data_IF_713338729400
#
_entry.id   IF_713338729400
#
_cell.length_a   1.000
_cell.length_b   1.000
_cell.length_c   1.000
_cell.angle_alpha   90.00
_cell.angle_beta   90.00
_cell.angle_gamma   90.00
#
_symmetry.space_group_name_H-M   'P 1'
#
loop_
_entity.id
_entity.type
_entity.pdbx_description
1 polymer ?
#
# COMPACT_ATOMS: atom_id res chain seq x y z
N UNK A 1 -16.80 35.02 -22.94
CA UNK A 1 -16.07 33.96 -23.23
C UNK A 1 -16.31 32.45 -22.66
N UNK A 2 -16.86 32.27 -23.26
CA UNK A 2 -17.30 30.28 -22.81
C UNK A 2 -16.68 29.56 -22.74
N UNK A 3 -16.22 29.41 -20.97
CA UNK A 3 -15.39 28.48 -20.52
C UNK A 3 -16.00 26.86 -21.02
N UNK A 4 -15.30 26.46 -22.00
CA UNK A 4 -16.21 24.62 -22.19
C UNK A 4 -15.44 23.93 -21.45
N UNK A 5 -16.37 23.73 -19.63
CA UNK A 5 -15.93 22.67 -18.87
C UNK A 5 -15.56 21.15 -19.84
N UNK A 6 -14.45 21.38 -19.47
CA UNK A 6 -14.62 19.64 -19.90
C UNK A 6 -14.90 18.48 -19.14
N UNK A 7 -15.50 18.09 -19.62
CA UNK A 7 -15.87 16.88 -18.89
C UNK A 7 -14.97 15.96 -18.46
N UNK A 8 -14.68 15.44 -17.38
CA UNK A 8 -14.10 14.65 -17.00
C UNK A 8 -14.44 13.47 -16.78
N UNK A 9 -13.02 12.14 -17.31
CA UNK A 9 -13.25 10.71 -17.76
C UNK A 9 -13.61 10.12 -16.27
N UNK A 10 -14.24 8.64 -16.27
CA UNK A 10 -14.58 8.16 -15.56
C UNK A 10 -13.45 8.04 -14.46
N UNK A 11 -11.81 7.87 -15.14
CA UNK A 11 -10.80 7.87 -14.48
C UNK A 11 -10.44 8.68 -13.19
N UNK A 12 -10.59 9.93 -13.77
CA UNK A 12 -10.32 11.39 -13.19
C UNK A 12 -11.89 11.67 -12.29
N UNK A 13 -12.81 11.21 -12.46
CA UNK A 13 -14.24 11.71 -12.04
C UNK A 13 -13.83 10.48 -10.14
N UNK A 14 -13.56 8.79 -10.50
CA UNK A 14 -13.18 8.04 -9.08
C UNK A 14 -12.15 8.98 -8.83
N UNK A 15 -10.79 9.53 -9.06
CA UNK A 15 -9.62 10.23 -8.45
C UNK A 15 -9.79 11.53 -7.77
N UNK A 16 -11.00 12.10 -7.81
CA UNK A 16 -11.42 13.37 -7.22
C UNK A 16 -12.08 12.89 -6.18
N UNK A 17 -13.38 11.57 -6.56
CA UNK A 17 -13.89 11.01 -5.16
C UNK A 17 -12.65 9.95 -4.14
N UNK A 18 -11.77 9.43 -4.61
CA UNK A 18 -10.89 9.60 -3.92
C UNK A 18 -9.97 10.20 -3.15
N UNK A 19 -9.70 11.36 -3.62
CA UNK A 19 -9.29 12.65 -2.93
C UNK A 19 -9.67 13.16 -2.34
N UNK A 20 -10.84 13.54 -2.00
CA UNK A 20 -11.87 13.67 -1.27
C UNK A 20 -11.97 12.78 -0.09
N UNK A 21 -12.20 11.37 -0.52
CA UNK A 21 -12.53 10.26 0.67
C UNK A 21 -11.18 10.05 1.55
N UNK A 22 -10.02 10.44 0.89
CA UNK A 22 -8.19 10.77 1.69
C UNK A 22 -8.56 11.60 2.73
N UNK A 23 -9.16 12.84 1.97
CA UNK A 23 -8.86 13.83 3.09
C UNK A 23 -9.63 13.52 4.32
N UNK A 24 -11.05 13.13 4.03
CA UNK A 24 -12.42 13.15 5.29
C UNK A 24 -12.06 11.64 6.19
N UNK A 25 -10.54 10.89 5.89
CA UNK A 25 -10.59 9.87 6.28
C UNK A 25 -9.65 9.96 7.26
N UNK A 26 -8.37 10.65 6.74
CA UNK A 26 -7.24 11.28 7.44
C UNK A 26 -7.89 12.71 9.02
N UNK A 27 -9.03 13.27 8.36
CA UNK A 27 -8.88 14.44 9.35
C UNK A 27 -10.52 13.63 10.53
N UNK A 28 -11.12 12.94 10.44
CA UNK A 28 -11.90 11.84 10.88
C UNK A 28 -12.12 10.78 11.08
N UNK A 29 -10.94 10.16 10.80
CA UNK A 29 -10.93 8.50 10.68
C UNK A 29 -11.97 7.97 10.08
N UNK A 30 -11.81 6.57 9.98
CA UNK A 30 -12.76 5.96 8.81
C UNK A 30 -14.15 5.33 9.53
N UNK A 31 -14.22 5.16 11.02
CA UNK A 31 -15.57 4.61 11.13
C UNK A 31 -16.54 5.72 11.29
N UNK A 32 -15.79 7.17 11.55
CA UNK A 32 -16.45 8.88 11.30
C UNK A 32 -17.27 9.06 10.45
N UNK A 33 -16.30 8.74 9.45
CA UNK A 33 -16.78 9.31 7.94
C UNK A 33 -18.10 8.64 7.16
N UNK A 34 -18.88 9.55 6.88
CA UNK A 34 -19.31 9.21 5.91
C UNK A 34 -19.62 9.29 4.64
N UNK A 35 -20.20 9.18 3.71
CA UNK A 35 -20.66 9.16 2.46
C UNK A 35 -20.85 10.53 2.15
N UNK A 36 -21.96 11.25 3.12
CA UNK A 36 -22.41 12.71 2.81
C UNK A 36 -20.92 14.08 3.17
N UNK A 37 -20.28 13.51 4.16
CA UNK A 37 -18.94 13.73 4.34
C UNK A 37 -18.36 14.09 2.61
N UNK A 38 -17.51 12.52 2.35
CA UNK A 38 -17.45 12.54 1.07
C UNK A 38 -17.98 12.95 -0.29
N UNK A 39 -18.75 13.24 -0.30
CA UNK A 39 -20.19 14.05 -1.28
C UNK A 39 -19.54 15.55 -1.03
N UNK A 40 -19.83 15.98 0.10
CA UNK A 40 -19.53 17.33 0.51
C UNK A 40 -18.22 17.89 -0.09
N UNK A 41 -17.18 17.35 0.46
CA UNK A 41 -15.64 17.29 0.08
C UNK A 41 -15.22 17.34 -1.58
N UNK A 42 -15.81 16.03 -1.82
CA UNK A 42 -15.55 16.09 -3.80
C UNK A 42 -16.18 17.78 -4.16
N UNK A 43 -17.23 17.80 -4.08
CA UNK A 43 -18.06 19.10 -4.74
C UNK A 43 -18.79 18.57 -5.52
N UNK A 44 -18.99 17.38 -5.65
CA UNK A 44 -19.82 16.39 -6.73
C UNK A 44 -21.37 15.92 -5.89
N UNK A 45 -22.04 15.73 -6.80
CA UNK A 45 -23.37 15.55 -6.45
C UNK A 45 -23.81 14.20 -5.95
N UNK A 46 -24.51 14.04 -5.05
CA UNK A 46 -25.03 12.99 -4.46
C UNK A 46 -25.30 11.66 -5.74
N UNK A 47 -25.72 12.05 -6.63
CA UNK A 47 -25.80 10.85 -7.75
C UNK A 47 -24.61 10.51 -8.58
N UNK A 48 -23.83 11.74 -7.99
CA UNK A 48 -22.23 11.40 -8.81
C UNK A 48 -21.67 10.42 -7.96
N UNK A 49 -21.39 10.99 -6.81
CA UNK A 49 -20.70 9.88 -6.13
C UNK A 49 -21.19 8.32 -5.93
N UNK A 50 -22.39 8.23 -5.54
CA UNK A 50 -23.23 7.01 -5.63
C UNK A 50 -23.06 6.36 -7.10
N UNK A 51 -22.85 7.17 -8.12
CA UNK A 51 -22.87 6.14 -9.41
C UNK A 51 -21.18 5.61 -9.43
N UNK A 52 -20.34 5.83 -9.02
CA UNK A 52 -18.91 5.18 -8.57
C UNK A 52 -19.00 4.48 -7.89
N UNK A 53 -19.08 4.78 -6.23
CA UNK A 53 -18.72 4.05 -5.38
C UNK A 53 -19.81 4.15 -4.40
N UNK A 54 -20.74 2.34 -4.16
CA UNK A 54 -21.48 2.49 -3.17
C UNK A 54 -21.90 2.47 -1.42
N UNK A 55 -20.68 2.24 -0.91
CA UNK A 55 -20.06 2.74 0.29
C UNK A 55 -18.63 3.27 0.10
N UNK A 56 -18.35 3.87 1.52
CA UNK A 56 -16.77 4.06 1.98
C UNK A 56 -16.02 2.89 1.82
N UNK A 57 -16.23 1.95 1.64
CA UNK A 57 -15.23 0.56 1.84
C UNK A 57 -14.87 0.17 0.21
N UNK A 58 -15.40 0.34 -0.60
CA UNK A 58 -15.54 0.41 -1.93
C UNK A 58 -13.97 1.64 -2.35
N UNK A 59 -14.51 2.48 -2.02
CA UNK A 59 -13.38 3.77 -1.77
C UNK A 59 -12.08 3.80 -1.52
N UNK A 60 -11.90 3.56 -0.42
CA UNK A 60 -10.85 2.65 0.28
C UNK A 60 -10.25 1.43 -0.33
N UNK A 61 -11.08 0.72 -0.44
CA UNK A 61 -10.45 -0.45 -1.89
C UNK A 61 -9.57 -0.01 -2.59
N UNK A 62 -10.11 0.49 -3.57
CA UNK A 62 -9.66 1.48 -4.59
C UNK A 62 -8.27 2.23 -4.35
N UNK A 63 -8.49 3.66 -3.23
CA UNK A 63 -7.12 4.06 -2.98
C UNK A 63 -6.16 2.97 -2.13
N UNK A 64 -6.29 2.26 -2.10
CA UNK A 64 -5.09 0.62 -1.54
C UNK A 64 -4.83 0.20 -2.51
N UNK A 65 -5.38 -0.26 -3.22
CA UNK A 65 -5.13 -0.84 -4.72
C UNK A 65 -4.67 -0.22 -5.77
N UNK A 66 -4.82 1.23 -5.72
CA UNK A 66 -4.13 2.42 -6.49
C UNK A 66 -2.90 2.72 -6.25
N UNK A 67 -2.52 3.16 -5.06
CA UNK A 67 -1.08 2.86 -3.96
C UNK A 67 -0.19 1.90 -3.97
N UNK A 68 -1.05 0.30 -4.39
CA UNK A 68 0.01 -0.66 -4.50
C UNK A 68 0.50 -0.92 -5.89
N UNK A 69 -0.35 -0.52 -6.67
CA UNK A 69 -0.19 -0.29 -8.16
C UNK A 69 0.82 0.93 -8.79
N UNK A 70 0.95 1.70 -8.14
CA UNK A 70 1.44 3.24 -8.52
C UNK A 70 2.81 3.06 -8.02
N UNK A 71 3.22 1.95 -6.37
CA UNK A 71 4.39 1.54 -6.12
C UNK A 71 5.19 0.19 -7.32
N UNK A 72 4.49 -0.32 -7.68
CA UNK A 72 5.31 -1.14 -8.23
C UNK A 72 5.28 -0.84 -9.60
N UNK A 73 4.96 0.54 -10.55
CA UNK A 73 5.25 0.68 -11.44
C UNK A 73 6.32 1.99 -11.04
N UNK A 74 6.84 2.68 -10.16
CA UNK A 74 7.81 3.20 -9.69
C UNK A 74 9.17 2.13 -9.27
N UNK A 75 8.79 0.85 -8.76
CA UNK A 75 9.67 -0.02 -8.92
C UNK A 75 10.16 -0.58 -10.14
N UNK A 76 9.56 -0.87 -11.02
CA UNK A 76 10.02 -1.33 -12.18
C UNK A 76 10.59 -0.43 -12.99
N UNK A 77 10.19 0.77 -13.17
CA UNK A 77 10.64 1.99 -13.58
C UNK A 77 12.07 1.98 -13.47
N UNK A 78 12.37 2.56 -12.00
CA UNK A 78 13.82 2.22 -11.36
C UNK A 78 14.47 1.04 -11.67
N UNK A 79 14.05 -0.40 -11.74
CA UNK A 79 14.88 -0.88 -12.39
C UNK A 79 15.31 -0.91 -13.42
N UNK A 80 14.30 -0.67 -14.65
CA UNK A 80 14.68 -0.54 -15.72
C UNK A 80 15.32 0.74 -16.51
N UNK A 81 15.35 1.66 -15.70
CA UNK A 81 15.65 3.25 -16.15
C UNK A 81 17.04 3.65 -15.41
N UNK A 82 17.35 2.91 -13.60
CA UNK A 82 18.72 2.80 -13.64
C UNK A 82 19.57 1.38 -13.47
N UNK A 83 19.13 0.68 -14.21
CA UNK A 83 19.94 -0.46 -14.50
C UNK A 83 19.86 -1.56 -13.09
N UNK A 84 18.81 -1.07 -12.18
CA UNK A 84 19.32 -2.15 -10.99
C UNK A 84 19.11 -3.42 -10.67
N UNK A 85 19.95 -3.78 -10.88
CA UNK A 85 19.99 -5.63 -10.32
C UNK A 85 18.96 -5.95 -9.21
N UNK A 86 18.44 -6.29 -9.20
CA UNK A 86 17.27 -6.85 -8.03
C UNK A 86 17.92 -7.81 -7.28
N UNK A 87 18.22 -7.86 -5.88
CA UNK A 87 18.87 -8.76 -5.53
C UNK A 87 18.17 -8.67 -3.90
N UNK A 88 18.68 -9.89 -2.90
CA UNK A 88 17.90 -9.59 -1.15
C UNK A 88 18.40 -8.47 -0.88
N UNK A 89 19.38 -7.76 -0.73
CA UNK A 89 19.46 -6.15 -0.39
C UNK A 89 18.74 -4.80 -0.87
N UNK A 90 18.86 -4.98 -2.49
CA UNK A 90 18.13 -4.24 -3.08
C UNK A 90 16.44 -4.30 -2.52
N UNK A 91 16.05 -5.89 -2.12
CA UNK A 91 14.47 -5.72 -1.81
C UNK A 91 14.41 -5.08 -0.40
N UNK A 92 15.21 -5.81 0.63
CA UNK A 92 15.28 -5.15 1.72
C UNK A 92 15.58 -3.60 1.96
N UNK A 93 16.14 -3.01 0.98
CA UNK A 93 15.53 -1.29 1.01
C UNK A 93 14.67 -1.44 0.87
N UNK A 94 13.86 -1.91 0.17
CA UNK A 94 12.63 -1.28 -0.93
C UNK A 94 11.41 -1.35 0.42
N UNK A 95 11.85 -2.56 1.13
CA UNK A 95 10.76 -2.42 2.34
C UNK A 95 11.17 -1.84 3.34
N UNK A 96 12.52 -1.02 3.84
CA UNK A 96 12.88 -0.37 5.16
C UNK A 96 12.14 1.04 4.38
N UNK A 97 12.77 1.24 3.23
CA UNK A 97 11.98 2.96 2.47
C UNK A 97 10.69 2.60 2.25
N UNK A 98 9.73 1.60 2.93
CA UNK A 98 8.58 1.35 2.38
C UNK A 98 8.18 1.98 4.35
N UNK A 99 8.36 1.29 5.13
CA UNK A 99 8.32 1.34 6.41
C UNK A 99 8.98 2.57 6.91
N UNK A 100 9.79 3.66 6.67
CA UNK A 100 10.02 5.09 6.97
C UNK A 100 9.56 5.89 6.24
N UNK A 101 8.70 5.26 5.19
CA UNK A 101 7.99 6.46 4.56
C UNK A 101 6.89 7.36 5.35
N UNK A 102 6.93 8.47 4.79
CA UNK A 102 5.93 9.33 5.97
C UNK A 102 5.06 10.31 4.71
N UNK A 103 3.90 9.88 4.20
CA UNK A 103 3.00 10.52 3.42
C UNK A 103 1.27 10.06 3.76
N UNK A 104 0.42 10.27 3.43
CA UNK A 104 -0.63 10.20 3.51
C UNK A 104 -1.31 8.35 3.27
N UNK A 105 -0.48 8.22 2.21
CA UNK A 105 -1.00 7.03 1.76
C UNK A 105 -0.53 5.68 3.34
N UNK A 106 0.87 6.07 3.61
CA UNK A 106 1.28 5.14 4.90
C UNK A 106 -0.17 5.49 5.97
N UNK A 107 -0.12 7.06 6.43
CA UNK A 107 -1.53 7.31 7.51
C UNK A 107 -2.37 6.55 7.20
N UNK A 108 -3.41 6.30 5.76
CA UNK A 108 -4.04 6.40 5.97
C UNK A 108 -4.43 4.57 5.89
N UNK A 109 -3.26 3.66 5.84
CA UNK A 109 -3.27 2.72 5.32
C UNK A 109 -2.68 1.84 6.92
N UNK A 110 -2.31 2.67 8.12
CA UNK A 110 -1.91 2.42 9.39
C UNK A 110 -3.23 2.80 10.29
N UNK A 111 -4.15 3.70 10.06
CA UNK A 111 -5.58 3.96 10.28
C UNK A 111 -6.12 2.77 9.46
N UNK A 112 -6.39 2.04 8.65
CA UNK A 112 -6.96 0.82 8.59
C UNK A 112 -6.73 0.01 9.20
N UNK A 113 -5.06 -0.29 9.62
CA UNK A 113 -4.95 -1.75 10.28
C UNK A 113 -5.58 -1.46 11.49
N UNK A 114 -5.62 -0.48 12.02
CA UNK A 114 -6.02 -0.07 13.53
C UNK A 114 -7.37 -0.52 13.48
N UNK A 115 -7.93 -0.74 12.74
CA UNK A 115 -9.27 -0.42 12.51
C UNK A 115 -9.55 -1.97 12.39
N UNK A 116 -8.83 -2.69 11.93
CA UNK A 116 -9.37 -4.07 11.50
C UNK A 116 -9.76 -5.23 12.38
N UNK A 117 -9.22 -4.55 14.06
CA UNK A 117 -9.84 -5.91 15.01
C UNK A 117 -11.22 -5.91 15.17
N UNK A 118 -11.84 -4.27 15.10
CA UNK A 118 -13.05 -4.12 15.71
C UNK A 118 -14.56 -4.03 14.63
N UNK A 119 -13.81 -4.53 13.50
CA UNK A 119 -14.50 -4.32 11.62
C UNK A 119 -14.23 -5.50 10.93
N UNK A 120 -14.95 -6.83 11.11
CA UNK A 120 -15.29 -7.58 10.18
C UNK A 120 -15.35 -7.29 8.76
N UNK A 121 -15.57 -5.97 7.58
CA UNK A 121 -15.42 -5.89 6.72
C UNK A 121 -14.49 -5.40 6.25
N UNK A 122 -13.90 -4.47 7.18
CA UNK A 122 -12.57 -4.31 7.00
C UNK A 122 -11.68 -5.40 7.02
N UNK A 123 -11.92 -6.67 7.56
CA UNK A 123 -10.97 -7.71 8.10
C UNK A 123 -10.98 -8.48 6.62
N UNK A 124 -11.87 -8.49 5.71
CA UNK A 124 -12.37 -9.24 4.67
C UNK A 124 -11.47 -8.51 3.74
N UNK A 125 -11.74 -7.37 3.69
CA UNK A 125 -10.84 -5.92 2.59
C UNK A 125 -9.45 -6.29 2.87
N UNK A 126 -9.02 -6.37 4.03
CA UNK A 126 -7.82 -6.90 4.43
C UNK A 126 -7.39 -8.21 3.76
N UNK A 127 -7.87 -9.07 3.64
CA UNK A 127 -7.10 -10.41 3.24
C UNK A 127 -7.39 -10.75 1.37
N UNK A 128 -8.49 -9.60 1.09
CA UNK A 128 -8.25 -9.04 -0.46
C UNK A 128 -7.08 -8.38 -0.35
N UNK A 129 -7.01 -7.85 -0.24
CA UNK A 129 -5.46 -6.02 -0.36
C UNK A 129 -4.45 -7.05 -0.37
N UNK A 130 -4.45 -7.93 0.81
CA UNK A 130 -3.02 -8.92 1.14
C UNK A 130 -3.24 -9.74 0.02
N UNK A 131 -3.66 -10.95 -0.62
CA UNK A 131 -3.85 -11.58 -1.97
C UNK A 131 -3.18 -10.92 -2.30
N UNK A 132 -3.69 -9.73 -3.17
CA UNK A 132 -3.16 -8.68 -4.51
C UNK A 132 -1.85 -8.26 -4.08
N UNK A 133 -1.60 -7.78 -3.09
CA UNK A 133 0.00 -7.31 -2.58
C UNK A 133 0.55 -8.15 -2.91
N UNK A 134 0.52 -9.91 -2.78
CA UNK A 134 1.28 -10.81 -2.51
C UNK A 134 1.71 -11.11 -4.00
N UNK A 135 0.46 -10.82 -4.64
CA UNK A 135 0.33 -11.27 -6.65
C UNK A 135 1.22 -10.53 -6.97
N UNK A 136 1.09 -9.02 -7.05
CA UNK A 136 1.81 -8.06 -7.33
C UNK A 136 3.63 -8.28 -7.39
N UNK A 137 3.89 -8.76 -5.60
CA UNK A 137 5.30 -9.02 -5.70
C UNK A 137 6.09 -10.34 -6.16
N UNK A 138 4.94 -11.69 -6.16
CA UNK A 138 4.99 -12.64 -7.47
C UNK A 138 5.54 -12.15 -8.59
N UNK A 139 4.83 -11.15 -9.62
CA UNK A 139 5.10 -10.74 -10.94
C UNK A 139 6.53 -9.89 -10.74
N UNK A 140 7.04 -9.60 -9.74
CA UNK A 140 8.13 -8.62 -9.46
C UNK A 140 9.19 -9.52 -9.27
N UNK A 141 8.93 -10.52 -8.25
CA UNK A 141 10.20 -11.54 -8.05
C UNK A 141 10.32 -12.35 -8.82
N UNK A 142 9.15 -12.67 -10.27
CA UNK A 142 9.44 -13.93 -11.21
C UNK A 142 10.00 -13.45 -12.60
N UNK A 143 10.64 -11.90 -12.51
CA UNK A 143 11.59 -11.71 -13.52
C UNK A 143 12.94 -11.84 -12.78
N UNK A 144 13.14 -12.00 -11.45
CA UNK A 144 14.37 -12.18 -10.85
C UNK A 144 14.96 -12.84 -10.48
N UNK A 145 13.68 -14.10 -9.95
CA UNK A 145 14.28 -15.43 -9.28
C UNK A 145 14.20 -16.19 -10.21
N UNK A 146 14.98 -17.52 -10.46
CA UNK A 146 14.69 -18.76 -10.81
C UNK A 146 13.72 -19.35 -10.08
N UNK A 147 13.38 -19.33 -8.59
CA UNK A 147 12.13 -20.49 -7.99
C UNK A 147 11.80 -18.63 -6.91
N UNK A 148 10.40 -18.84 -7.12
CA UNK A 148 9.41 -17.39 -6.38
C UNK A 148 9.56 -18.14 -4.77
N UNK A 149 9.67 -17.19 -3.84
CA UNK A 149 9.51 -17.48 -2.61
C UNK A 149 8.02 -18.02 -2.61
N UNK A 150 8.03 -19.12 -1.09
CA UNK A 150 6.66 -19.23 -1.05
C UNK A 150 5.51 -18.47 -0.52
N UNK A 151 4.02 -17.95 -0.91
CA UNK A 151 3.04 -17.42 0.01
C UNK A 151 3.11 -17.35 1.63
N UNK A 152 3.53 -18.22 2.42
CA UNK A 152 4.02 -18.18 3.83
C UNK A 152 4.83 -17.12 3.48
N UNK A 153 6.63 -17.48 2.86
CA UNK A 153 7.93 -16.06 3.36
C UNK A 153 6.92 -14.55 2.66
N UNK A 154 6.26 -14.42 1.47
CA UNK A 154 5.58 -13.29 0.89
C UNK A 154 4.52 -12.99 2.43
N UNK A 155 3.42 -13.81 3.03
CA UNK A 155 2.83 -13.00 4.31
C UNK A 155 3.71 -12.67 5.49
N UNK A 156 4.86 -13.28 5.74
CA UNK A 156 5.71 -13.03 6.74
C UNK A 156 6.46 -11.56 7.12
N UNK A 157 6.61 -11.29 5.53
CA UNK A 157 7.33 -9.80 4.98
C UNK A 157 6.63 -8.66 5.20
N UNK A 158 5.04 -9.50 4.38
CA UNK A 158 3.82 -8.20 4.83
C UNK A 158 3.45 -7.93 6.60
N UNK A 159 3.88 -9.07 7.28
CA UNK A 159 3.79 -8.58 8.78
C UNK A 159 4.48 -7.92 8.80
N UNK A 160 6.22 -8.16 8.82
CA UNK A 160 6.96 -7.53 9.30
C UNK A 160 7.12 -6.00 8.94
N UNK A 161 6.50 -5.65 7.62
CA UNK A 161 6.63 -4.75 7.12
C UNK A 161 4.99 -3.48 7.86
N UNK A 162 4.19 -3.96 7.61
CA UNK A 162 3.10 -3.73 8.51
C UNK A 162 3.44 -3.20 10.47
N UNK A 163 4.26 -4.41 10.90
CA UNK A 163 4.31 -4.25 12.09
C UNK A 163 5.36 -2.77 11.78
N UNK A 164 6.58 -2.50 10.85
CA UNK A 164 7.51 -1.49 11.42
C UNK A 164 6.08 -0.64 11.01
N UNK A 165 5.49 -0.23 9.95
CA UNK A 165 4.76 1.08 9.72
C UNK A 165 3.66 1.29 10.81
N UNK A 166 3.15 0.93 11.97
CA UNK A 166 2.35 1.03 12.91
C UNK A 166 3.33 1.13 14.09
N UNK A 167 4.77 0.70 14.52
CA UNK A 167 5.51 1.18 15.14
C UNK A 167 5.58 2.80 14.69
N UNK A 168 5.97 2.61 13.37
CA UNK A 168 6.47 4.47 12.70
C UNK A 168 5.55 5.21 13.15
N UNK A 169 4.28 4.84 13.09
CA UNK A 169 2.84 5.81 12.85
C UNK A 169 2.51 5.97 14.52
N UNK A 170 2.49 5.09 15.12
CA UNK A 170 1.54 4.94 16.36
C UNK A 170 3.09 4.92 17.72
N UNK A 171 3.73 4.63 17.24
CA UNK A 171 5.21 4.80 18.32
C UNK A 171 6.56 5.57 18.29
N UNK A 172 5.88 6.39 17.36
CA UNK A 172 7.26 7.52 16.89
C UNK A 172 8.41 6.70 16.70
N UNK A 173 8.67 5.53 16.24
CA UNK A 173 10.25 4.87 16.20
C UNK A 173 10.49 5.34 14.69
N UNK A 174 10.28 5.98 14.08
CA UNK A 174 10.54 6.38 12.79
C UNK A 174 12.06 6.79 12.79
N UNK A 175 12.28 8.24 13.59
CA UNK A 175 13.53 8.55 13.89
C UNK A 175 14.43 7.52 14.08
N UNK A 176 14.40 6.66 15.35
CA UNK A 176 15.32 5.58 15.70
C UNK A 176 15.00 4.60 14.52
N UNK A 177 14.31 4.75 13.52
CA UNK A 177 14.85 3.31 12.48
C UNK A 177 15.27 4.15 11.70
N UNK A 178 15.02 5.19 11.25
CA UNK A 178 15.86 5.62 10.63
C UNK A 178 17.58 5.73 10.69
N UNK A 179 18.34 6.15 12.01
CA UNK A 179 19.20 6.05 12.79
C UNK A 179 20.15 4.37 12.18
N UNK A 180 19.24 3.84 12.35
CA UNK A 180 19.16 2.33 12.39
C UNK A 180 19.01 1.97 11.29
N UNK A 181 18.97 2.04 10.17
CA UNK A 181 18.17 1.82 8.70
C UNK A 181 19.21 0.72 8.31
N UNK A 182 20.30 0.84 8.26
CA UNK A 182 21.73 0.03 7.79
C UNK A 182 21.45 -1.92 8.61
N UNK A 183 21.50 -1.87 9.77
CA UNK A 183 20.82 -2.91 10.75
C UNK A 183 19.79 -3.57 9.82
N UNK A 184 18.63 -3.09 10.02
CA UNK A 184 17.32 -2.99 9.27
C UNK A 184 17.07 -3.42 8.22
N UNK A 185 18.00 -3.19 7.42
CA UNK A 185 18.16 -3.54 5.86
C UNK A 185 18.92 -4.77 6.27
N UNK A 186 20.46 -5.04 7.10
CA UNK A 186 20.85 -6.15 6.69
C UNK A 186 19.79 -7.51 7.61
N UNK A 187 19.25 -7.14 9.00
CA UNK A 187 18.40 -8.35 9.35
C UNK A 187 16.89 -8.91 8.25
N UNK A 188 16.32 -8.06 7.22
CA UNK A 188 15.71 -8.47 5.72
C UNK A 188 16.41 -8.95 5.29
N UNK A 189 17.22 -8.51 4.83
CA UNK A 189 18.41 -9.47 3.56
C UNK A 189 19.10 -10.73 4.15
N UNK A 190 19.13 -10.95 5.36
CA UNK A 190 19.48 -11.77 5.97
C UNK A 190 18.22 -13.01 5.60
N UNK A 191 17.04 -12.70 6.13
CA UNK A 191 16.20 -13.08 6.51
C UNK A 191 15.96 -13.78 5.04
N UNK A 192 16.37 -13.41 3.59
CA UNK A 192 15.86 -13.63 1.93
C UNK A 192 17.36 -14.18 1.63
N UNK A 193 18.33 -14.05 2.18
CA UNK A 193 19.28 -15.09 1.98
C UNK A 193 18.81 -16.66 2.24
N UNK A 194 18.75 -16.60 3.44
CA UNK A 194 18.15 -17.77 4.05
C UNK A 194 16.99 -18.26 3.67
N UNK A 195 16.36 -17.86 3.40
CA UNK A 195 15.16 -18.49 2.53
C UNK A 195 15.27 -18.99 1.07
N UNK A 196 16.06 -18.45 0.54
CA UNK A 196 16.37 -19.06 -0.57
C UNK A 196 17.66 -20.19 -0.95
N UNK A 197 18.47 -20.27 0.10
CA UNK A 197 19.16 -20.99 0.56
C UNK A 197 18.31 -22.67 0.50
N UNK A 198 17.18 -21.79 1.45
CA UNK A 198 16.32 -23.48 1.79
C UNK A 198 15.59 -24.30 0.69
N UNK A 199 15.15 -22.90 -0.18
CA UNK A 199 14.56 -23.53 -1.43
C UNK A 199 15.12 -24.29 -2.19
N UNK A 200 16.97 -23.98 -2.46
CA UNK A 200 17.88 -25.13 -3.41
C UNK A 200 18.40 -26.23 -2.84
N UNK A 201 17.98 -26.48 -1.57
CA UNK A 201 18.30 -27.51 -0.62
C UNK A 201 17.25 -29.12 -0.85
N UNK A 202 16.09 -28.13 -1.32
CA UNK A 202 14.86 -29.11 -1.41
C UNK A 202 14.22 -29.65 -2.67
N UNK A 203 14.99 -29.19 -3.73
CA UNK A 203 14.76 -29.16 -5.02
C UNK A 203 16.00 -30.69 -5.67
#
# INVERSE_FOLDING_TARGET
MIIIRKRLSEKERKQQIQLAAKEVFLDKGFNDTTMDDIVKTSGMSTGGVYHYYKNKFDILYDIMVEGNLNRRDIIQKSIYDEGLILSPKLFSRMIIDKILADNDYVKLYVMFLCELKENDDLKELYVKIKKESIQVFKELFSTLFNELPSDETFEFMINIMNSGLMACEILNARENFTKNKIYLTEMIETYFINVMKKDDERS
#
